data_IF_815114881978
#
_entry.id   IF_815114881978
#
_cell.length_a   1.000
_cell.length_b   1.000
_cell.length_c   1.000
_cell.angle_alpha   90.00
_cell.angle_beta   90.00
_cell.angle_gamma   90.00
#
_symmetry.space_group_name_H-M   'P 1'
#
loop_
_entity.id
_entity.type
_entity.pdbx_description
1 polymer ?
#
# COMPACT_ATOMS: atom_id res chain seq x y z
N UNK A 1 52.39 -6.99 -8.24
CA UNK A 1 50.77 -6.67 -8.32
C UNK A 1 50.26 -7.77 -7.61
N UNK A 2 50.03 -7.46 -6.39
CA UNK A 2 48.85 -8.18 -5.22
C UNK A 2 47.16 -8.20 -5.64
N UNK A 3 46.82 -9.34 -6.07
CA UNK A 3 45.54 -8.71 -5.90
C UNK A 3 45.14 -8.73 -5.19
N UNK A 4 43.70 -7.54 -5.10
CA UNK A 4 42.94 -7.08 -3.94
C UNK A 4 41.66 -8.00 -3.89
N UNK A 5 42.09 -9.60 -3.00
CA UNK A 5 40.86 -9.65 -2.66
C UNK A 5 39.89 -9.04 -1.51
N UNK A 6 38.95 -8.94 -1.95
CA UNK A 6 37.69 -7.92 -0.90
C UNK A 6 37.36 -8.94 0.03
N UNK A 7 37.32 -8.61 1.15
CA UNK A 7 36.86 -9.10 2.67
C UNK A 7 35.60 -9.06 2.34
N UNK A 8 34.94 -11.10 2.55
CA UNK A 8 33.40 -11.55 2.42
C UNK A 8 32.82 -11.03 3.33
N UNK A 9 33.30 -10.88 4.85
CA UNK A 9 32.96 -9.85 5.83
C UNK A 9 31.99 -8.29 5.81
N UNK A 10 33.70 -7.91 5.08
CA UNK A 10 32.95 -6.68 4.73
C UNK A 10 31.72 -6.20 3.86
N UNK A 11 31.22 -7.24 3.18
CA UNK A 11 29.93 -7.39 2.17
C UNK A 11 29.23 -7.26 2.98
N UNK A 12 29.33 -7.30 4.22
CA UNK A 12 27.85 -7.82 5.60
C UNK A 12 27.77 -6.07 6.22
N UNK A 13 27.82 -5.27 5.25
CA UNK A 13 26.95 -3.96 5.67
C UNK A 13 25.77 -4.48 6.51
N UNK A 14 26.00 -4.37 7.79
CA UNK A 14 24.56 -4.26 8.32
C UNK A 14 23.94 -5.78 8.72
N UNK A 15 24.74 -6.74 8.70
CA UNK A 15 24.40 -8.05 8.71
C UNK A 15 23.83 -8.68 7.85
N UNK A 16 23.00 -8.03 7.01
CA UNK A 16 22.32 -8.10 5.61
C UNK A 16 24.00 -8.32 4.60
N UNK A 17 23.39 -9.32 3.25
CA UNK A 17 24.60 -9.60 2.56
C UNK A 17 24.26 -8.23 1.61
N UNK A 18 24.64 -7.38 1.33
CA UNK A 18 25.12 -6.28 -0.02
C UNK A 18 26.19 -7.06 -0.93
N UNK A 19 25.51 -7.13 -2.19
CA UNK A 19 26.32 -7.82 -3.33
C UNK A 19 27.15 -6.72 -3.14
N UNK A 20 28.83 -7.24 -3.74
CA UNK A 20 29.74 -6.67 -3.56
C UNK A 20 29.89 -5.98 -4.89
N UNK A 21 30.51 -4.97 -5.53
CA UNK A 21 30.21 -3.93 -6.76
C UNK A 21 30.69 -5.41 -8.05
N UNK A 22 30.94 -6.16 -7.83
CA UNK A 22 30.83 -6.92 -8.99
C UNK A 22 30.61 -7.57 -10.17
N UNK A 23 29.32 -7.23 -10.26
CA UNK A 23 28.09 -6.81 -10.79
C UNK A 23 27.97 -5.81 -11.88
N UNK A 24 28.61 -4.76 -11.45
CA UNK A 24 28.83 -3.29 -12.04
C UNK A 24 29.06 -3.44 -13.29
N UNK A 25 30.17 -4.51 -13.91
CA UNK A 25 30.59 -4.73 -15.11
C UNK A 25 29.95 -5.28 -15.95
N UNK A 26 28.06 -6.04 -15.14
CA UNK A 26 27.27 -6.22 -15.83
C UNK A 26 25.40 -5.10 -16.63
N UNK A 27 26.05 -4.19 -16.38
CA UNK A 27 24.77 -2.94 -16.05
C UNK A 27 25.18 -2.90 -17.80
N UNK A 28 23.72 -3.07 -17.91
CA UNK A 28 23.41 -2.28 -19.24
C UNK A 28 23.82 -0.53 -19.36
N UNK A 29 25.08 -0.94 -19.87
CA UNK A 29 25.58 0.52 -20.35
C UNK A 29 25.83 0.78 -21.63
N UNK A 30 25.15 0.68 -22.84
CA UNK A 30 24.30 0.56 -24.02
C UNK A 30 23.66 2.07 -23.99
N UNK A 31 22.88 2.34 -25.22
CA UNK A 31 21.69 3.42 -25.52
C UNK A 31 20.23 1.84 -24.76
N UNK A 32 19.54 2.69 -24.30
CA UNK A 32 17.80 1.91 -23.86
C UNK A 32 17.49 1.39 -25.35
N UNK A 33 17.01 0.09 -25.58
CA UNK A 33 16.50 -0.41 -26.64
C UNK A 33 14.74 0.49 -26.61
N UNK A 34 14.70 1.03 -27.86
CA UNK A 34 13.45 2.31 -28.00
C UNK A 34 12.17 1.84 -27.47
N UNK A 35 12.01 0.06 -27.99
CA UNK A 35 11.01 -0.45 -27.68
C UNK A 35 10.78 -0.87 -25.98
N UNK A 36 11.53 -0.67 -25.74
CA UNK A 36 11.74 -0.66 -23.65
C UNK A 36 12.13 0.49 -22.94
N UNK A 37 12.34 1.81 -23.59
CA UNK A 37 12.68 2.83 -22.96
C UNK A 37 11.11 3.46 -22.85
N UNK A 38 11.42 4.06 -21.73
CA UNK A 38 9.72 4.67 -21.32
C UNK A 38 9.88 6.05 -22.37
N UNK A 39 8.83 6.29 -22.92
CA UNK A 39 8.40 7.37 -23.76
C UNK A 39 8.95 8.70 -23.08
N UNK A 40 9.42 9.27 -22.82
CA UNK A 40 9.90 10.55 -22.26
C UNK A 40 8.98 11.56 -23.37
N UNK A 41 7.59 11.97 -22.94
CA UNK A 41 7.28 13.17 -23.61
C UNK A 41 8.08 13.83 -23.36
N UNK A 42 8.60 14.70 -24.15
CA UNK A 42 9.72 16.14 -23.82
C UNK A 42 8.55 17.08 -23.60
N UNK A 43 8.87 17.37 -21.88
CA UNK A 43 8.06 18.76 -21.21
C UNK A 43 8.67 19.32 -22.28
N UNK A 44 7.85 19.94 -23.39
CA UNK A 44 8.54 20.82 -24.30
C UNK A 44 7.83 21.96 -23.55
N UNK A 45 7.18 22.42 -22.82
CA UNK A 45 6.64 23.04 -21.97
C UNK A 45 7.45 23.75 -20.79
N UNK A 46 8.31 24.49 -20.44
CA UNK A 46 9.27 24.40 -19.74
C UNK A 46 8.16 25.33 -18.29
N UNK A 47 7.22 26.00 -18.92
CA UNK A 47 5.87 26.43 -17.97
C UNK A 47 4.86 25.51 -17.54
N UNK A 48 4.87 23.97 -18.39
CA UNK A 48 3.79 22.96 -18.14
C UNK A 48 4.11 22.49 -16.32
N UNK A 49 3.56 23.04 -15.78
CA UNK A 49 4.20 22.31 -13.71
C UNK A 49 3.59 21.21 -13.96
N UNK A 50 5.44 20.55 -13.94
CA UNK A 50 5.57 19.29 -13.42
C UNK A 50 4.55 18.87 -12.53
N UNK A 51 4.23 17.64 -12.53
CA UNK A 51 3.52 16.94 -11.23
C UNK A 51 5.21 17.41 -9.95
N UNK A 52 3.90 18.16 -9.06
CA UNK A 52 4.99 18.66 -7.51
C UNK A 52 4.04 17.35 -6.36
N UNK A 53 4.99 16.13 -6.16
CA UNK A 53 4.10 15.23 -5.38
C UNK A 53 4.04 15.73 -4.13
N UNK A 54 3.19 15.72 -3.21
CA UNK A 54 2.79 15.86 -2.15
C UNK A 54 3.77 16.62 -0.91
N UNK A 55 3.77 17.88 -0.83
CA UNK A 55 4.77 18.52 0.29
C UNK A 55 4.91 17.31 1.21
N UNK A 56 3.88 16.81 1.59
CA UNK A 56 3.93 15.95 3.02
C UNK A 56 2.98 14.50 2.81
N UNK A 57 3.92 13.09 3.16
CA UNK A 57 3.32 12.38 3.20
C UNK A 57 2.18 12.09 3.39
N UNK A 58 0.73 11.64 3.08
CA UNK A 58 -0.36 11.26 3.37
C UNK A 58 -0.69 10.71 4.12
N UNK A 59 -1.54 10.42 4.89
CA UNK A 59 -2.35 9.68 6.04
C UNK A 59 -1.43 9.34 7.12
N UNK A 60 -0.20 9.79 7.36
CA UNK A 60 0.86 9.54 8.41
C UNK A 60 0.34 9.89 9.91
N UNK A 61 -1.07 10.94 9.71
CA UNK A 61 -1.56 11.11 10.65
C UNK A 61 -2.75 10.28 11.53
N UNK A 62 -3.27 9.04 10.79
CA UNK A 62 -4.20 8.30 10.78
C UNK A 62 -3.48 7.02 11.88
N UNK A 63 -4.26 6.17 12.25
CA UNK A 63 -4.07 5.14 13.26
C UNK A 63 -3.45 4.06 12.12
N UNK A 64 -2.52 3.28 13.16
CA UNK A 64 -1.79 1.95 12.28
C UNK A 64 -0.29 2.35 11.77
N UNK A 65 -0.07 3.41 11.65
CA UNK A 65 0.98 4.08 11.39
C UNK A 65 2.39 3.16 11.93
N UNK A 66 1.87 3.04 13.38
CA UNK A 66 3.09 2.44 14.02
C UNK A 66 3.04 1.27 14.60
N UNK A 67 4.32 0.41 14.48
CA UNK A 67 3.93 -1.14 15.26
C UNK A 67 3.53 -1.52 16.07
N UNK A 68 2.99 -0.30 17.23
CA UNK A 68 2.10 -0.54 18.48
C UNK A 68 0.79 -0.28 17.80
N UNK A 69 0.56 0.70 17.62
CA UNK A 69 -0.84 0.44 16.75
C UNK A 69 -1.51 -0.31 15.80
N UNK A 70 -0.38 -1.40 14.82
CA UNK A 70 -1.30 -2.50 14.22
C UNK A 70 -1.25 -3.65 15.35
N UNK A 71 -0.48 -3.34 16.83
CA UNK A 71 -0.79 -4.91 17.50
C UNK A 71 -2.03 -4.42 18.20
N UNK A 72 -2.50 -3.59 18.70
CA UNK A 72 -3.43 -2.77 19.18
C UNK A 72 -4.77 -3.11 18.61
N UNK A 73 -4.66 -2.54 17.43
CA UNK A 73 -5.58 -2.12 16.67
C UNK A 73 -6.81 -0.68 17.20
N UNK A 74 -7.41 -0.15 15.88
CA UNK A 74 -8.03 1.11 15.86
C UNK A 74 -9.53 0.14 16.34
N UNK A 75 -9.72 1.38 17.43
CA UNK A 75 -11.15 1.59 17.84
C UNK A 75 -12.26 1.22 16.97
N UNK A 76 -13.24 0.73 17.08
CA UNK A 76 -14.88 1.33 15.97
C UNK A 76 -14.67 2.30 16.16
N UNK A 77 -14.96 3.36 17.54
CA UNK A 77 -15.59 4.45 17.18
C UNK A 77 -14.44 5.74 16.70
N UNK A 78 -12.88 5.09 16.63
CA UNK A 78 -12.00 6.30 15.98
C UNK A 78 -12.03 5.95 14.27
N UNK A 79 -12.68 4.91 14.11
CA UNK A 79 -12.89 4.34 12.64
C UNK A 79 -14.49 5.12 12.06
N UNK A 80 -15.38 5.05 12.91
CA UNK A 80 -16.25 6.16 12.32
C UNK A 80 -16.63 7.78 12.54
N UNK A 81 -15.24 8.19 13.36
CA UNK A 81 -15.08 9.54 13.37
C UNK A 81 -14.60 9.53 12.13
N UNK A 82 -13.80 8.73 11.33
CA UNK A 82 -13.17 8.86 10.05
C UNK A 82 -13.65 9.68 9.12
N UNK A 83 -15.16 8.47 8.90
CA UNK A 83 -15.89 8.08 8.11
C UNK A 83 -17.13 9.44 7.98
N UNK A 84 -16.96 9.82 6.67
CA UNK A 84 -18.03 11.12 6.43
C UNK A 84 -19.47 9.99 6.15
N UNK A 85 -20.63 10.42 6.57
CA UNK A 85 -22.00 9.97 6.49
C UNK A 85 -22.03 10.16 4.80
N UNK A 86 -22.69 9.47 4.40
CA UNK A 86 -23.29 9.72 2.72
C UNK A 86 -24.39 10.18 3.18
N UNK A 87 -24.41 11.97 2.31
CA UNK A 87 -25.66 12.66 2.26
C UNK A 87 -26.89 12.01 1.50
N UNK A 88 -27.88 12.39 2.12
CA UNK A 88 -29.49 11.93 1.82
C UNK A 88 -29.58 11.81 0.33
N UNK A 89 -29.49 10.97 -0.75
CA UNK A 89 -29.94 10.92 -2.12
C UNK A 89 -31.34 12.22 -2.19
N UNK A 90 -31.16 12.48 -2.92
CA UNK A 90 -32.80 13.17 -3.05
C UNK A 90 -33.39 12.01 -3.73
N UNK A 91 -34.67 12.19 -3.24
CA UNK A 91 -35.91 11.27 -3.50
C UNK A 91 -36.19 10.95 -4.95
N UNK A 92 -35.76 10.04 -6.19
CA UNK A 92 -35.45 9.82 -7.52
C UNK A 92 -37.50 9.63 -7.34
N UNK A 93 -37.36 10.25 -8.80
CA UNK A 93 -39.01 10.33 -8.58
C UNK A 93 -39.51 8.85 -9.18
N UNK A 94 -40.35 8.39 -8.09
CA UNK A 94 -40.94 7.28 -8.64
C UNK A 94 -40.21 6.37 -7.21
N UNK A 95 -39.28 6.46 -6.49
CA UNK A 95 -38.71 5.86 -5.40
C UNK A 95 -39.97 5.82 -3.90
N UNK A 96 -40.40 4.55 -3.81
CA UNK A 96 -41.25 4.09 -2.61
C UNK A 96 -40.17 4.25 -1.30
N UNK A 97 -40.74 4.65 -0.13
CA UNK A 97 -39.32 5.05 0.89
C UNK A 97 -39.37 3.85 1.33
N UNK A 98 -37.76 3.33 1.75
CA UNK A 98 -36.85 2.87 2.25
C UNK A 98 -37.40 2.04 3.86
N UNK A 99 -38.65 1.78 3.85
CA UNK A 99 -39.38 1.49 5.04
C UNK A 99 -39.73 -0.25 5.40
N UNK A 100 -39.60 -0.59 4.16
CA UNK A 100 -39.81 -2.52 3.95
C UNK A 100 -38.61 -2.84 3.49
N UNK A 101 -37.19 -2.71 3.50
CA UNK A 101 -36.47 -3.25 2.93
C UNK A 101 -35.28 -4.07 3.76
N UNK A 102 -35.74 -4.00 5.13
CA UNK A 102 -34.64 -5.02 5.82
C UNK A 102 -35.17 -6.05 6.45
N UNK A 103 -35.41 -7.42 5.86
CA UNK A 103 -35.67 -8.81 6.23
C UNK A 103 -34.19 -9.08 6.56
N UNK A 104 -34.03 -8.99 7.76
CA UNK A 104 -32.83 -9.24 8.52
C UNK A 104 -33.02 -11.00 8.60
N UNK A 105 -32.46 -11.66 7.33
CA UNK A 105 -32.35 -13.18 6.90
C UNK A 105 -31.33 -13.57 8.20
N UNK A 106 -31.51 -14.19 9.24
CA UNK A 106 -30.51 -14.71 9.99
C UNK A 106 -30.32 -16.14 9.93
N UNK A 107 -29.21 -15.99 9.78
CA UNK A 107 -28.25 -17.28 8.86
C UNK A 107 -27.81 -18.04 10.31
N UNK A 108 -28.44 -19.02 10.92
CA UNK A 108 -27.94 -19.43 11.94
C UNK A 108 -27.50 -20.29 11.62
N UNK A 109 -25.77 -19.82 11.92
CA UNK A 109 -24.84 -21.31 11.97
C UNK A 109 -24.95 -22.28 13.12
N UNK A 110 -25.87 -23.19 13.14
CA UNK A 110 -26.19 -23.58 14.45
C UNK A 110 -24.29 -25.00 14.30
N UNK A 111 -23.26 -24.52 15.29
CA UNK A 111 -22.10 -24.97 15.56
C UNK A 111 -22.50 -26.16 16.23
N UNK A 112 -23.06 -26.84 16.00
CA UNK A 112 -22.81 -28.88 16.42
C UNK A 112 -21.29 -28.48 17.24
N UNK A 113 -21.36 -28.57 18.72
CA UNK A 113 -20.47 -29.19 19.48
C UNK A 113 -19.96 -30.68 19.34
N UNK A 114 -19.33 -30.93 18.86
CA UNK A 114 -18.92 -32.42 19.10
C UNK A 114 -17.96 -32.56 20.09
N UNK A 115 -18.45 -32.64 20.94
CA UNK A 115 -17.37 -32.94 22.43
C UNK A 115 -16.93 -34.20 21.92
N UNK A 116 -15.61 -34.59 21.76
CA UNK A 116 -14.68 -36.53 21.94
C UNK A 116 -14.55 -36.10 23.25
N UNK A 117 -15.25 -36.50 23.67
CA UNK A 117 -14.22 -37.40 25.51
C UNK A 117 -13.91 -38.79 25.19
N UNK A 118 -12.73 -39.55 25.43
CA UNK A 118 -11.84 -39.62 26.02
C UNK A 118 -10.57 -39.84 26.04
#
# INVERSE_FOLDING_TARGET
MARNEPDPQAARGDDVYQPTHSDAGNRPSGELDPENALATDPVDDPAAPGYSPPEHPGGVDRHGTTQREQQEGEPLDERLAQEVPEGRQPAADGAVPAEEAAVHVETGAERTEEEVDE
#
